data_IF_994122668052
#
_entry.id   IF_994122668052
#
_cell.length_a   1.000
_cell.length_b   1.000
_cell.length_c   1.000
_cell.angle_alpha   90.00
_cell.angle_beta   90.00
_cell.angle_gamma   90.00
#
_symmetry.space_group_name_H-M   'P 1'
#
loop_
_entity.id
_entity.type
_entity.pdbx_description
1 polymer ?
#
# COMPACT_ATOMS: atom_id res chain seq x y z
N UNK A 1 23.59 8.73 8.31
CA UNK A 1 23.89 7.67 8.25
C UNK A 1 22.61 6.26 7.97
N UNK A 2 22.64 5.63 7.00
CA UNK A 2 21.44 5.13 6.62
C UNK A 2 21.69 3.59 7.73
N UNK A 3 20.44 3.32 8.42
CA UNK A 3 20.81 1.98 8.85
C UNK A 3 20.63 1.12 7.83
N UNK A 4 21.66 0.35 8.49
CA UNK A 4 21.76 -1.45 7.12
C UNK A 4 20.31 -2.11 7.98
N UNK A 5 19.43 -2.83 6.75
CA UNK A 5 18.85 -3.68 7.77
C UNK A 5 18.99 -5.15 7.10
N UNK A 6 18.66 -6.10 8.23
CA UNK A 6 19.06 -7.53 8.20
C UNK A 6 17.75 -8.32 7.93
N UNK A 7 17.86 -9.83 7.46
CA UNK A 7 16.12 -10.31 7.04
C UNK A 7 15.69 -10.27 8.42
N UNK A 8 16.48 -10.17 9.71
CA UNK A 8 15.33 -10.02 10.86
C UNK A 8 14.52 -8.78 10.65
N UNK A 9 15.17 -7.66 10.68
CA UNK A 9 14.68 -6.51 10.66
C UNK A 9 13.78 -6.64 9.63
N UNK A 10 13.94 -7.10 8.33
CA UNK A 10 13.01 -7.25 7.25
C UNK A 10 12.12 -7.71 7.81
N UNK A 11 11.90 -8.98 8.26
CA UNK A 11 11.06 -9.72 8.54
C UNK A 11 9.79 -8.86 9.63
N UNK A 12 10.25 -8.50 10.85
CA UNK A 12 9.42 -7.24 11.69
C UNK A 12 9.20 -6.17 11.97
N UNK A 13 9.09 -5.77 10.86
CA UNK A 13 8.26 -4.34 10.53
C UNK A 13 7.29 -4.64 10.55
N UNK A 14 6.48 -5.46 9.87
CA UNK A 14 5.52 -6.00 9.64
C UNK A 14 4.25 -5.69 11.06
N UNK A 15 5.20 -6.58 12.13
CA UNK A 15 4.79 -6.63 13.57
C UNK A 15 5.12 -5.20 14.27
N UNK A 16 6.05 -4.87 14.37
CA UNK A 16 6.67 -2.90 14.73
C UNK A 16 5.01 -2.31 13.80
N UNK A 17 5.15 -2.02 12.53
CA UNK A 17 3.75 -1.38 12.10
C UNK A 17 2.26 -1.67 12.51
N UNK A 18 2.02 -3.06 12.87
CA UNK A 18 0.94 -3.32 13.61
C UNK A 18 0.70 -3.32 14.57
N UNK A 19 1.89 -3.22 16.03
CA UNK A 19 1.85 -2.52 16.97
C UNK A 19 1.14 -1.29 17.75
N UNK A 20 2.06 -0.45 16.39
CA UNK A 20 1.68 1.16 16.31
C UNK A 20 0.61 1.80 15.73
N UNK A 21 -0.32 0.72 14.35
CA UNK A 21 -1.43 1.22 13.49
C UNK A 21 -2.74 -0.07 13.98
N UNK A 22 -2.28 -0.51 14.76
CA UNK A 22 -3.58 -1.82 14.46
C UNK A 22 -3.30 -2.59 12.85
N UNK A 23 -3.96 -3.25 12.58
CA UNK A 23 -4.58 -4.32 11.34
C UNK A 23 -6.16 -4.48 11.91
N UNK A 24 -6.52 -4.69 10.60
CA UNK A 24 -8.36 -4.54 9.92
C UNK A 24 -8.14 -6.30 10.38
N UNK A 25 -9.34 -6.47 11.21
CA UNK A 25 -9.75 -7.58 11.26
C UNK A 25 -10.53 -8.72 10.24
N UNK A 26 -10.52 -9.68 10.44
CA UNK A 26 -11.33 -10.12 9.32
C UNK A 26 -12.98 -9.84 9.05
N UNK A 27 -12.98 -9.77 7.88
CA UNK A 27 -14.44 -9.58 8.22
C UNK A 27 -14.76 -7.74 8.14
N UNK A 28 -13.75 -7.17 8.15
CA UNK A 28 -13.97 -5.85 8.59
C UNK A 28 -13.20 -5.17 7.05
N UNK A 29 -12.93 -5.79 6.64
CA UNK A 29 -12.07 -5.29 5.19
C UNK A 29 -13.25 -4.42 4.12
N UNK A 30 -14.61 -4.47 4.33
CA UNK A 30 -15.31 -3.44 3.43
C UNK A 30 -15.41 -2.14 4.07
N UNK A 31 -14.75 -1.91 5.16
CA UNK A 31 -14.65 -0.39 5.17
C UNK A 31 -13.69 0.53 5.34
N UNK A 32 -12.59 -0.27 4.52
CA UNK A 32 -11.50 0.12 4.10
C UNK A 32 -11.07 -0.21 2.74
N UNK A 33 -11.98 -0.51 1.87
CA UNK A 33 -12.23 -0.77 0.33
C UNK A 33 -11.81 0.60 -0.45
N UNK A 34 -11.91 1.57 0.41
CA UNK A 34 -11.26 2.59 -0.51
C UNK A 34 -10.19 3.35 -0.41
N UNK A 35 -9.12 2.35 0.29
CA UNK A 35 -8.03 2.24 0.12
C UNK A 35 -7.93 0.69 -0.52
N UNK A 36 -7.96 0.01 -0.11
CA UNK A 36 -7.64 -1.40 -0.47
C UNK A 36 -8.16 -1.65 -1.60
N UNK A 37 -8.90 -1.03 -2.50
CA UNK A 37 -9.23 -1.62 -4.14
C UNK A 37 -7.71 -0.65 -4.68
N UNK A 38 -7.83 0.74 -4.76
CA UNK A 38 -6.65 1.14 -5.78
C UNK A 38 -5.39 0.32 -5.09
N UNK A 39 -5.18 0.12 -4.27
CA UNK A 39 -3.63 -1.09 -3.84
C UNK A 39 -3.45 -2.31 -4.81
N UNK A 40 -4.70 -2.99 -4.40
CA UNK A 40 -4.45 -4.46 -5.13
C UNK A 40 -5.27 -4.36 -6.70
N UNK A 41 -5.74 -2.86 -7.07
CA UNK A 41 -6.16 -2.71 -8.50
C UNK A 41 -4.59 -2.46 -9.18
N UNK A 42 -3.65 -1.81 -8.42
CA UNK A 42 -2.57 -1.54 -9.07
C UNK A 42 -1.35 -2.25 -9.18
N UNK A 43 -1.58 -3.32 -8.55
CA UNK A 43 -0.40 -4.40 -8.10
C UNK A 43 -1.30 -5.46 -9.00
N UNK A 44 -2.44 -5.51 -9.22
CA UNK A 44 -2.65 -6.33 -10.42
C UNK A 44 -2.54 -5.77 -11.85
N UNK A 45 -2.56 -4.37 -11.70
CA UNK A 45 -2.23 -3.84 -13.78
C UNK A 45 -0.59 -4.44 -13.36
N UNK A 46 -0.16 -3.79 -12.39
CA UNK A 46 1.71 -4.77 -12.46
C UNK A 46 1.70 -6.09 -13.16
N UNK A 47 1.17 -7.27 -12.13
CA UNK A 47 1.27 -8.34 -12.33
C UNK A 47 0.86 -8.77 -13.76
N UNK A 48 -0.17 -8.29 -14.21
CA UNK A 48 -0.58 -8.59 -15.61
C UNK A 48 0.25 -8.03 -16.46
N UNK A 49 0.82 -7.18 -16.68
CA UNK A 49 2.22 -6.76 -17.40
C UNK A 49 3.47 -7.49 -16.91
N UNK A 50 3.24 -7.70 -15.85
CA UNK A 50 4.69 -8.66 -15.25
C UNK A 50 4.89 -9.54 -14.33
N UNK A 51 4.16 -10.88 -15.00
CA UNK A 51 3.83 -12.14 -14.49
C UNK A 51 5.12 -12.12 -13.27
N UNK A 52 6.24 -11.74 -13.40
CA UNK A 52 7.62 -12.39 -12.72
C UNK A 52 7.17 -11.67 -11.14
N UNK A 53 6.37 -10.86 -10.83
CA UNK A 53 5.90 -9.98 -10.05
C UNK A 53 5.18 -10.68 -9.31
N UNK A 54 5.17 -11.68 -8.72
CA UNK A 54 4.57 -12.78 -8.11
C UNK A 54 4.24 -12.39 -6.80
N UNK A 55 3.56 -13.02 -5.81
CA UNK A 55 3.79 -13.36 -4.74
C UNK A 55 4.24 -13.25 -3.50
N UNK A 56 5.58 -13.62 -3.81
CA UNK A 56 6.83 -13.49 -2.94
C UNK A 56 7.44 -12.08 -3.09
N UNK A 57 7.63 -11.83 -4.88
CA UNK A 57 7.59 -10.20 -4.65
C UNK A 57 6.56 -9.06 -4.26
N UNK A 58 5.72 -9.88 -4.23
CA UNK A 58 4.71 -8.66 -3.50
C UNK A 58 4.55 -8.71 -1.86
N UNK A 59 4.81 -9.63 -1.10
CA UNK A 59 5.22 -9.69 0.04
C UNK A 59 6.48 -8.46 0.45
N UNK A 60 7.56 -8.93 -0.48
CA UNK A 60 8.92 -8.27 -0.15
C UNK A 60 8.41 -6.58 -0.53
N UNK A 61 7.59 -6.18 -1.68
CA UNK A 61 7.51 -5.20 -1.77
C UNK A 61 6.53 -4.30 -0.44
N UNK A 62 5.30 -4.82 -0.10
CA UNK A 62 4.98 -4.60 1.10
C UNK A 62 5.82 -4.00 2.23
N UNK A 63 6.79 -4.84 2.51
CA UNK A 63 7.91 -5.11 3.54
C UNK A 63 8.70 -3.60 2.98
N UNK A 64 8.97 -3.47 1.74
CA UNK A 64 9.99 -2.50 1.57
C UNK A 64 8.88 -0.83 1.65
N UNK A 65 7.54 -1.37 0.88
CA UNK A 65 6.79 0.28 1.63
C UNK A 65 6.28 0.36 3.23
N UNK A 66 6.24 -0.71 4.10
CA UNK A 66 6.31 -0.19 5.30
C UNK A 66 7.76 0.58 5.97
N UNK A 67 8.90 -0.13 5.21
CA UNK A 67 9.95 0.76 5.87
C UNK A 67 10.10 2.26 5.00
N UNK A 68 9.54 2.54 4.00
CA UNK A 68 9.69 3.92 3.37
C UNK A 68 8.42 4.60 4.13
N UNK A 69 7.26 4.27 4.54
CA UNK A 69 6.43 4.75 5.87
C UNK A 69 7.51 4.96 6.88
N UNK A 70 8.17 4.08 7.27
CA UNK A 70 9.18 4.30 8.57
C UNK A 70 9.78 4.85 8.29
N UNK A 71 10.60 5.13 7.24
CA UNK A 71 11.82 6.82 7.27
C UNK A 71 10.88 8.02 7.30
N UNK A 72 10.00 8.09 7.45
CA UNK A 72 8.81 9.07 7.05
C UNK A 72 8.68 9.38 7.98
N UNK A 73 8.28 8.35 8.84
CA UNK A 73 7.85 8.45 10.76
C UNK A 73 9.04 8.31 11.38
N UNK A 74 10.18 8.31 11.39
CA UNK A 74 11.14 8.42 12.23
C UNK A 74 12.58 9.38 11.54
N UNK A 75 13.20 9.67 11.95
CA UNK A 75 14.73 10.68 11.57
C UNK A 75 15.76 9.33 10.77
N UNK A 76 15.25 8.50 10.31
CA UNK A 76 16.49 6.99 10.41
C UNK A 76 15.84 6.82 8.34
N UNK A 77 17.17 6.96 7.85
CA UNK A 77 16.88 6.41 6.58
C UNK A 77 17.74 4.62 6.67
N UNK A 78 17.03 3.97 6.18
CA UNK A 78 17.19 2.68 6.00
C UNK A 78 18.11 2.01 4.68
N UNK A 79 18.60 1.22 4.60
CA UNK A 79 19.41 0.81 3.10
C UNK A 79 18.69 -1.09 3.41
N UNK A 80 17.65 -0.65 2.05
CA UNK A 80 17.29 -1.51 1.86
C UNK A 80 17.81 -2.48 0.07
N UNK A 81 18.72 -2.28 0.20
CA UNK A 81 19.17 -2.48 -1.17
C UNK A 81 19.12 -4.16 -1.49
N UNK A 82 20.06 -4.93 -0.26
CA UNK A 82 19.90 -6.29 -0.23
C UNK A 82 18.49 -6.80 -0.66
N UNK A 83 17.58 -5.84 -0.40
CA UNK A 83 15.98 -6.88 -0.81
C UNK A 83 15.07 -6.18 -2.03
N UNK A 84 15.84 -4.97 -2.50
CA UNK A 84 14.83 -4.49 -3.90
C UNK A 84 15.43 -6.11 -5.16
N UNK A 85 14.67 -5.95 -5.60
CA UNK A 85 14.50 -6.68 -7.25
C UNK A 85 13.72 -5.95 -8.08
N UNK A 86 14.01 -5.95 -9.22
CA UNK A 86 12.74 -5.09 -10.77
C UNK A 86 11.35 -5.44 -10.40
N UNK A 87 11.57 -6.79 -9.86
CA UNK A 87 10.14 -7.68 -9.61
C UNK A 87 9.63 -6.36 -8.65
N UNK A 88 9.97 -6.69 -7.37
CA UNK A 88 9.47 -6.11 -6.19
C UNK A 88 9.32 -4.52 -6.47
N UNK A 89 10.23 -3.75 -6.96
CA UNK A 89 10.38 -2.49 -6.89
C UNK A 89 9.03 -1.97 -8.14
N UNK A 90 8.73 -2.99 -9.20
CA UNK A 90 7.49 -2.65 -9.79
C UNK A 90 6.18 -2.08 -9.17
N UNK A 91 6.15 -3.33 -7.67
CA UNK A 91 5.10 -3.13 -6.94
C UNK A 91 5.28 -2.35 -5.75
N UNK A 92 6.33 -2.10 -5.21
CA UNK A 92 6.54 -1.00 -4.42
C UNK A 92 5.97 0.29 -4.89
N UNK A 93 6.39 0.81 -6.07
CA UNK A 93 5.76 2.46 -6.98
C UNK A 93 4.46 2.32 -7.24
N UNK A 94 3.90 1.01 -7.33
CA UNK A 94 2.33 0.60 -7.65
C UNK A 94 1.52 1.08 -6.80
N UNK A 95 2.05 0.32 -5.06
CA UNK A 95 1.73 0.60 -3.67
C UNK A 95 1.97 1.96 -3.09
N UNK A 96 3.22 2.55 -3.29
CA UNK A 96 2.93 3.64 -2.88
C UNK A 96 2.51 4.93 -3.84
N UNK A 97 2.31 4.60 -5.07
CA UNK A 97 1.31 5.55 -6.04
C UNK A 97 -0.39 5.81 -6.31
N UNK A 98 -0.34 5.09 -4.98
CA UNK A 98 -2.32 4.89 -4.30
C UNK A 98 -2.38 5.89 -3.39
N UNK A 99 -0.76 6.15 -2.11
CA UNK A 99 -1.42 7.03 -0.97
C UNK A 99 -0.34 7.79 -0.88
N UNK A 100 0.91 7.82 -0.91
CA UNK A 100 2.43 8.34 -0.81
C UNK A 100 2.55 9.78 -1.20
N UNK A 101 1.88 11.06 -0.44
CA UNK A 101 2.21 11.98 -1.24
C UNK A 101 4.04 12.46 -1.70
N UNK A 102 4.80 11.47 -1.35
CA UNK A 102 6.54 11.64 -1.84
C UNK A 102 6.11 11.01 -3.47
N UNK A 103 4.96 10.15 -3.71
CA UNK A 103 5.53 9.20 -4.45
C UNK A 103 4.72 9.25 -5.36
N UNK A 104 3.60 10.23 -5.47
CA UNK A 104 2.50 10.22 -5.97
C UNK A 104 1.77 11.89 -6.00
N UNK A 105 1.93 12.96 -6.75
CA UNK A 105 2.14 14.23 -6.72
C UNK A 105 0.52 14.64 -6.80
N UNK A 106 -0.30 14.27 -6.94
CA UNK A 106 -1.43 14.47 -7.28
C UNK A 106 -2.07 14.17 -5.36
N UNK A 107 -1.64 13.37 -4.76
CA UNK A 107 -1.76 13.20 -3.55
C UNK A 107 -1.57 14.30 -2.83
N UNK A 108 -0.17 14.62 -2.76
CA UNK A 108 0.51 15.50 -2.52
C UNK A 108 0.03 17.24 -2.52
N UNK A 109 -0.34 17.74 -3.85
CA UNK A 109 -1.50 18.49 -3.65
C UNK A 109 -2.96 18.47 -3.34
N UNK A 110 -3.73 17.83 -3.19
CA UNK A 110 -4.90 17.34 -2.77
C UNK A 110 -4.18 17.81 -0.97
N UNK A 111 -3.29 17.35 -0.26
CA UNK A 111 -3.24 17.00 0.80
C UNK A 111 -2.51 18.74 1.19
N UNK A 112 -1.85 19.43 0.12
CA UNK A 112 -1.46 20.64 0.36
C UNK A 112 -2.52 21.41 0.40
N UNK A 113 -3.80 21.51 -0.21
CA UNK A 113 -4.57 22.21 -0.67
C UNK A 113 -5.36 22.31 0.60
N UNK A 114 -5.66 20.99 1.39
CA UNK A 114 -6.11 20.67 2.92
C UNK A 114 -5.63 21.08 4.04
N UNK A 115 -3.83 21.80 3.54
CA UNK A 115 -3.16 22.28 4.79
C UNK A 115 -2.89 20.89 5.65
N UNK A 116 -2.35 19.75 5.04
CA UNK A 116 -2.25 18.83 6.07
C UNK A 116 -0.42 19.30 6.04
N UNK A 117 0.15 18.93 7.19
CA UNK A 117 1.64 19.27 7.55
C UNK A 117 2.48 18.12 7.19
N UNK A 118 2.82 17.75 5.87
CA UNK A 118 3.73 17.08 5.54
C UNK A 118 4.93 16.90 6.44
N UNK A 119 5.49 17.93 7.22
CA UNK A 119 6.64 17.48 8.06
C UNK A 119 6.08 17.67 9.42
N UNK A 120 5.21 17.27 10.20
CA UNK A 120 4.67 17.14 11.30
C UNK A 120 4.41 15.59 11.17
N UNK A 121 5.80 14.71 12.17
CA UNK A 121 5.56 13.27 12.42
C UNK A 121 4.06 13.38 12.93
N UNK A 122 3.51 14.17 13.84
CA UNK A 122 2.00 13.64 13.93
C UNK A 122 1.02 13.56 13.43
N UNK A 123 1.08 14.55 12.25
CA UNK A 123 0.27 13.96 10.96
C UNK A 123 0.24 13.63 9.75
N UNK A 124 1.27 13.11 9.28
CA UNK A 124 2.32 11.82 8.93
C UNK A 124 2.16 10.62 9.68
N UNK A 125 1.65 10.35 11.26
CA UNK A 125 1.21 9.13 11.74
C UNK A 125 -0.50 9.18 11.67
N UNK A 126 -0.74 10.18 11.14
CA UNK A 126 -2.64 10.15 11.09
C UNK A 126 -2.83 9.60 9.55
N UNK A 127 -1.67 10.31 8.28
CA UNK A 127 -1.75 9.98 7.08
C UNK A 127 -1.48 8.58 6.75
N UNK A 128 -0.49 7.57 7.33
CA UNK A 128 -0.46 6.36 6.70
C UNK A 128 -1.32 5.55 8.15
N UNK A 129 -1.74 5.52 9.16
CA UNK A 129 -2.66 4.52 9.31
C UNK A 129 -3.24 3.65 8.87
N UNK A 130 -4.11 4.39 8.26
CA UNK A 130 -4.92 3.49 6.77
C UNK A 130 -4.33 2.93 5.78
N UNK A 131 -3.35 3.19 5.07
CA UNK A 131 -2.05 2.59 4.60
C UNK A 131 -1.50 1.65 5.10
N UNK A 132 -1.33 1.97 5.87
CA UNK A 132 -0.44 0.60 6.78
C UNK A 132 -1.14 -0.77 7.08
N UNK A 133 -2.47 -0.15 7.62
CA UNK A 133 -3.60 -1.18 8.13
C UNK A 133 -4.14 -2.34 6.66
N UNK A 134 -4.22 -1.66 5.67
CA UNK A 134 -4.32 -1.72 4.26
C UNK A 134 -3.21 -2.64 3.94
N UNK A 135 -2.02 -2.49 3.60
CA UNK A 135 -0.51 -3.21 3.53
C UNK A 135 -0.27 -4.67 4.56
N UNK A 136 -0.59 -4.74 5.43
CA UNK A 136 -0.58 -5.48 6.47
C UNK A 136 -1.98 -6.54 6.29
N UNK A 137 -3.16 -5.83 5.97
CA UNK A 137 -4.20 -7.09 5.24
C UNK A 137 -3.94 -7.65 3.53
N UNK A 138 -3.34 -7.09 3.12
CA UNK A 138 -2.92 -7.58 1.83
C UNK A 138 -1.66 -8.45 1.71
N UNK A 139 -1.07 -8.30 2.80
CA UNK A 139 0.34 -9.05 3.01
C UNK A 139 -0.40 -10.52 3.16
N UNK A 140 -1.20 -10.58 4.40
CA UNK A 140 -1.93 -11.29 4.89
C UNK A 140 -2.97 -12.71 4.05
N UNK A 141 -3.38 -11.75 3.30
CA UNK A 141 -3.62 -12.09 1.78
C UNK A 141 -2.91 -12.98 1.33
N UNK A 142 -1.48 -12.68 0.65
CA UNK A 142 -0.77 -12.43 -0.43
C UNK A 142 -0.31 -14.06 0.49
N UNK A 143 0.03 -14.01 1.52
CA UNK A 143 0.44 -15.32 2.46
C UNK A 143 -0.16 -16.47 2.02
N UNK A 144 -1.59 -16.16 2.34
CA UNK A 144 -2.86 -17.45 2.33
C UNK A 144 -2.73 -17.80 0.66
N UNK A 145 -2.97 -16.96 -0.12
CA UNK A 145 -3.58 -17.55 -1.22
C UNK A 145 -2.19 -17.93 -1.91
N UNK A 146 -0.57 -17.64 -2.03
CA UNK A 146 0.45 -17.92 -2.36
C UNK A 146 0.68 -19.49 -1.76
N UNK A 147 -0.08 -19.51 -0.38
CA UNK A 147 0.13 -20.95 0.36
C UNK A 147 -0.71 -21.91 -0.57
N UNK A 148 -1.85 -21.58 -0.70
CA UNK A 148 -2.74 -22.71 -1.46
C UNK A 148 -2.82 -22.44 -2.31
N UNK A 149 -2.91 -21.73 -3.88
CA UNK A 149 -2.54 -21.83 -5.20
C UNK A 149 -1.09 -21.48 -5.51
N UNK A 150 0.05 -21.28 -5.46
CA UNK A 150 1.29 -21.21 -5.63
C UNK A 150 1.55 -19.60 -5.61
N UNK A 151 2.95 -19.69 -6.25
CA UNK A 151 3.25 -18.18 -6.42
C UNK A 151 2.57 -17.34 -6.82
N UNK A 152 1.39 -17.31 -7.70
CA UNK A 152 0.77 -16.40 -8.45
C UNK A 152 -0.86 -16.57 -7.26
N UNK A 153 -1.28 -17.16 -6.62
CA UNK A 153 -2.33 -17.49 -5.97
C UNK A 153 -3.01 -16.06 -5.93
N UNK A 154 -2.48 -15.15 -4.83
CA UNK A 154 -3.17 -14.34 -4.23
C UNK A 154 -3.32 -13.16 -5.88
N UNK A 155 -2.66 -13.82 -6.68
CA UNK A 155 -3.10 -12.46 -8.02
C UNK A 155 -4.16 -12.80 -8.60
N UNK A 156 -4.08 -14.36 -9.13
CA UNK A 156 -5.39 -14.93 -9.33
C UNK A 156 -6.41 -14.70 -8.95
N UNK A 157 -6.34 -14.93 -6.93
CA UNK A 157 -7.78 -14.18 -6.14
C UNK A 157 -7.98 -12.56 -6.51
N UNK A 158 -6.94 -12.15 -6.38
CA UNK A 158 -7.90 -10.69 -7.04
C UNK A 158 -7.88 -10.49 -8.05
N UNK A 159 -7.30 -11.29 -9.34
CA UNK A 159 -8.42 -10.99 -10.76
C UNK A 159 -9.74 -11.42 -11.13
N UNK A 160 -10.04 -12.58 -10.18
CA UNK A 160 -11.54 -13.34 -10.17
C UNK A 160 -12.49 -12.30 -8.98
N UNK A 161 -11.56 -11.58 -8.15
CA UNK A 161 -12.61 -10.41 -7.67
C UNK A 161 -12.68 -9.21 -8.05
N UNK A 162 -11.84 -8.62 -8.62
CA UNK A 162 -11.65 -7.17 -9.06
C UNK A 162 -11.18 -7.07 -10.46
N UNK A 163 -10.90 -7.99 -11.28
CA UNK A 163 -10.13 -8.32 -12.80
C UNK A 163 -11.10 -7.67 -13.46
N UNK A 164 -12.54 -7.47 -13.51
CA UNK A 164 -13.44 -7.11 -14.49
C UNK A 164 -13.47 -5.52 -14.32
N UNK A 165 -13.40 -4.97 -13.24
CA UNK A 165 -13.24 -3.89 -12.60
C UNK A 165 -11.93 -2.89 -12.69
N UNK A 166 -10.59 -3.59 -12.70
CA UNK A 166 -9.52 -2.76 -12.72
C UNK A 166 -9.58 -2.96 -14.25
N UNK A 167 -9.11 -1.59 -14.87
CA UNK A 167 -8.71 -1.14 -16.06
C UNK A 167 -7.60 -1.88 -16.64
N UNK A 168 -7.45 -2.14 -18.34
CA UNK A 168 -6.37 -2.81 -18.56
C UNK A 168 -5.54 -1.46 -19.30
N UNK A 169 -5.21 -0.89 -17.99
CA UNK A 169 -3.75 0.52 -18.81
C UNK A 169 -2.78 0.45 -17.82
N UNK A 170 -1.89 1.36 -17.80
CA UNK A 170 -0.64 1.85 -16.88
C UNK A 170 -1.21 2.60 -16.27
N UNK A 171 -2.18 3.20 -16.19
CA UNK A 171 -2.45 4.18 -14.97
C UNK A 171 -3.00 3.60 -13.91
N UNK A 172 -2.06 4.42 -12.86
CA UNK A 172 -2.41 4.53 -11.74
C UNK A 172 -3.20 4.91 -10.41
N UNK A 173 -4.17 4.21 -9.98
CA UNK A 173 -5.22 4.69 -9.25
C UNK A 173 -4.62 5.14 -7.67
N UNK A 174 -5.53 6.23 -7.31
CA UNK A 174 -5.03 6.33 -5.76
C UNK A 174 -6.11 7.06 -5.33
N UNK A 175 -5.73 7.30 -4.11
CA UNK A 175 -7.05 7.85 -2.65
C UNK A 175 -6.19 8.41 -1.52
N UNK A 176 -6.81 9.31 -1.43
CA UNK A 176 -6.75 11.10 -0.64
C UNK A 176 -7.29 10.37 0.46
N UNK A 177 -7.09 10.71 2.03
CA UNK A 177 -7.12 10.17 3.04
C UNK A 177 -6.73 11.62 3.63
N UNK A 178 -7.80 12.36 4.00
CA UNK A 178 -7.35 14.15 4.68
C UNK A 178 -7.35 13.72 6.24
N UNK A 179 -6.35 13.93 6.79
CA UNK A 179 -6.13 13.72 7.79
C UNK A 179 -7.04 15.07 9.24
N UNK A 180 -7.92 14.92 9.98
CA UNK A 180 -8.71 15.87 10.76
C UNK A 180 -9.87 16.04 9.75
N UNK A 181 -10.42 15.24 9.11
CA UNK A 181 -11.78 16.01 8.66
C UNK A 181 -12.34 14.83 8.38
N UNK A 182 -13.33 14.90 9.40
CA UNK A 182 -14.53 14.17 10.05
C UNK A 182 -15.36 13.29 8.69
N UNK A 183 -15.53 12.70 8.11
CA UNK A 183 -16.20 11.64 7.29
C UNK A 183 -17.80 12.28 7.36
N UNK A 184 -17.64 13.77 7.12
CA UNK A 184 -19.08 13.81 6.61
C UNK A 184 -19.43 12.97 6.00
N UNK A 185 -20.20 11.41 5.57
CA UNK A 185 -21.11 10.65 4.26
C UNK A 185 -21.63 11.65 2.99
N UNK A 186 -21.18 12.03 2.55
CA UNK A 186 -21.26 12.80 1.10
C UNK A 186 -21.00 11.04 0.08
N UNK A 187 -21.75 10.08 -0.66
CA UNK A 187 -21.79 9.59 -1.11
C UNK A 187 -22.10 10.82 -2.76
N UNK A 188 -20.82 11.33 -3.44
CA UNK A 188 -20.90 11.82 -4.72
C UNK A 188 -20.71 10.44 -5.77
N UNK A 189 -21.89 9.73 -5.76
CA UNK A 189 -22.56 8.75 -7.40
C UNK A 189 -22.08 9.50 -8.16
N UNK A 190 -21.06 9.11 -9.05
CA UNK A 190 -21.19 9.69 -9.99
C UNK A 190 -22.28 10.28 -11.28
N UNK A 191 -22.94 11.17 -11.49
CA UNK A 191 -23.62 10.99 -12.22
C UNK A 191 -23.50 10.59 -13.84
N UNK A 192 -24.61 9.52 -13.80
CA UNK A 192 -24.54 8.99 -15.45
C UNK A 192 -24.03 10.46 -16.36
N UNK A 193 -23.64 9.80 -17.50
CA UNK A 193 -23.50 10.26 -18.98
C UNK A 193 -23.42 9.15 -20.04
#
# INVERSE_FOLDING_TARGET
MAVKVNQYQFDRIGSQMEREFGKIRKGEENAHMMMLFPMEGNMLKVHRAHPESNGRRAIEAIVIALFEIQSYLSDNEYNLDSFRSAENERLVQALLMTFDPFTNRDIREALEEASVDLESTEALKELYGEPVRCLLKIKESVELWSREWGPDGYFRFIENMIGKTVKRDQEMNFAVLVPGVEMKKKFHLFGKK
#
